data_IF_011855792586
#
_entry.id   IF_011855792586
#
_cell.length_a   1.000
_cell.length_b   1.000
_cell.length_c   1.000
_cell.angle_alpha   90.00
_cell.angle_beta   90.00
_cell.angle_gamma   90.00
#
_symmetry.space_group_name_H-M   'P 1'
#
loop_
_entity.id
_entity.type
_entity.pdbx_description
1 polymer ?
#
# COMPACT_ATOMS: atom_id res chain seq x y z
N UNK A 1 1.23 -33.83 -9.69
CA UNK A 1 1.45 -32.26 -9.27
C UNK A 1 -0.13 -31.99 -8.44
N UNK A 2 0.47 -32.23 -7.07
CA UNK A 2 -0.77 -32.23 -5.91
C UNK A 2 -0.31 -31.33 -5.08
N UNK A 3 -0.70 -30.22 -5.00
CA UNK A 3 -0.32 -29.02 -3.73
C UNK A 3 -1.16 -28.84 -3.12
N UNK A 4 -2.26 -29.23 -2.55
CA UNK A 4 -3.65 -28.69 -1.56
C UNK A 4 -3.71 -29.42 -0.41
N UNK A 5 -2.87 -30.26 0.46
CA UNK A 5 -3.31 -31.02 1.16
C UNK A 5 -2.57 -30.30 2.78
N UNK A 6 -2.23 -29.46 2.94
CA UNK A 6 -1.93 -28.94 4.47
C UNK A 6 -3.01 -27.63 4.60
N UNK A 7 -3.82 -27.45 4.33
CA UNK A 7 -4.19 -26.70 5.34
C UNK A 7 -5.35 -27.59 6.29
N UNK A 8 -4.76 -27.25 7.35
CA UNK A 8 -5.66 -27.55 8.45
C UNK A 8 -6.93 -26.75 8.40
N UNK A 9 -8.54 -27.74 8.73
CA UNK A 9 -9.51 -26.84 9.22
C UNK A 9 -9.36 -26.13 10.16
N UNK A 10 -10.05 -25.29 10.34
CA UNK A 10 -10.20 -24.19 11.21
C UNK A 10 -10.97 -24.93 12.55
N UNK A 11 -10.25 -24.95 14.02
CA UNK A 11 -11.06 -25.80 15.18
C UNK A 11 -12.50 -25.21 15.07
N UNK A 12 -13.38 -26.46 15.12
CA UNK A 12 -14.90 -25.78 15.26
C UNK A 12 -15.41 -25.22 16.46
N UNK A 13 -14.39 -24.75 17.70
CA UNK A 13 -14.49 -23.58 18.24
C UNK A 13 -14.10 -22.28 17.94
N UNK A 14 -13.80 -22.07 16.98
CA UNK A 14 -13.14 -20.83 16.68
C UNK A 14 -14.63 -19.62 17.32
N UNK A 15 -14.05 -18.60 17.72
CA UNK A 15 -15.41 -17.37 18.07
C UNK A 15 -15.64 -16.81 16.98
N UNK A 16 -17.04 -17.35 16.33
CA UNK A 16 -17.86 -16.82 14.89
C UNK A 16 -17.80 -15.53 14.99
N UNK A 17 -17.76 -14.33 16.10
CA UNK A 17 -17.81 -13.34 16.27
C UNK A 17 -16.38 -12.77 16.14
N UNK A 18 -16.04 -12.79 15.18
CA UNK A 18 -14.53 -11.31 15.30
C UNK A 18 -14.98 -10.23 15.45
N UNK A 19 -14.93 -9.07 16.22
CA UNK A 19 -15.03 -7.62 15.87
C UNK A 19 -13.72 -7.09 15.02
N UNK A 20 -13.93 -7.63 13.54
CA UNK A 20 -13.01 -7.74 12.67
C UNK A 20 -12.90 -5.84 12.57
N UNK A 21 -11.68 -4.98 13.24
CA UNK A 21 -11.63 -3.67 13.10
C UNK A 21 -11.56 -3.94 11.65
N UNK A 22 -12.64 -3.06 10.57
CA UNK A 22 -12.48 -2.95 9.08
C UNK A 22 -11.19 -3.23 8.50
N UNK A 23 -10.27 -4.12 7.82
CA UNK A 23 -9.31 -3.58 7.16
C UNK A 23 -9.25 -2.64 6.39
N UNK A 24 -7.37 -2.17 6.33
CA UNK A 24 -6.96 -1.35 6.06
C UNK A 24 -7.00 -1.23 4.55
N UNK A 25 -7.61 -0.84 3.75
CA UNK A 25 -7.06 -0.86 2.42
C UNK A 25 -6.61 0.32 1.29
N UNK A 26 -5.93 0.10 0.52
CA UNK A 26 -4.93 0.70 -0.09
C UNK A 26 -4.95 0.67 -1.13
N UNK A 27 -5.82 1.89 -2.04
CA UNK A 27 -6.23 1.81 -3.29
C UNK A 27 -5.30 2.57 -4.44
N UNK A 28 -4.20 1.73 -5.60
CA UNK A 28 -3.67 2.69 -6.56
C UNK A 28 -4.58 2.81 -7.67
N UNK A 29 -4.60 4.00 -7.92
CA UNK A 29 -5.51 4.23 -9.01
C UNK A 29 -4.49 5.35 -9.85
N UNK A 30 -5.01 5.53 -10.86
CA UNK A 30 -4.60 6.19 -12.19
C UNK A 30 -5.66 7.90 -12.16
N UNK A 31 -4.67 9.17 -12.37
CA UNK A 31 -5.58 10.25 -12.81
C UNK A 31 -6.48 10.39 -14.29
N UNK A 32 -6.44 9.08 -15.00
CA UNK A 32 -7.33 8.86 -16.03
C UNK A 32 -8.45 7.69 -15.76
N UNK A 33 -8.82 7.66 -14.84
CA UNK A 33 -10.08 7.18 -14.38
C UNK A 33 -11.20 7.65 -14.13
N UNK A 34 -12.20 7.11 -14.53
CA UNK A 34 -13.39 9.06 -14.07
C UNK A 34 -13.48 8.99 -13.20
N UNK A 35 -14.04 10.33 -12.89
CA UNK A 35 -14.19 10.82 -11.82
C UNK A 35 -15.23 10.70 -11.22
N UNK A 36 -16.51 9.88 -11.73
CA UNK A 36 -17.54 9.17 -11.12
C UNK A 36 -16.81 7.46 -10.22
N UNK A 37 -16.00 6.70 -10.86
CA UNK A 37 -15.59 5.39 -10.70
C UNK A 37 -14.25 5.86 -9.36
N UNK A 38 -13.93 7.22 -9.74
CA UNK A 38 -12.60 7.39 -8.64
C UNK A 38 -13.88 7.93 -7.19
N UNK A 39 -14.66 8.52 -7.47
CA UNK A 39 -15.44 8.68 -6.18
C UNK A 39 -16.26 7.48 -5.69
N UNK A 40 -16.94 6.80 -6.27
CA UNK A 40 -16.95 5.45 -5.84
C UNK A 40 -16.55 4.25 -5.10
N UNK A 41 -14.80 4.44 -5.17
CA UNK A 41 -13.48 3.90 -4.36
C UNK A 41 -13.58 4.51 -2.90
N UNK A 42 -14.52 5.89 -2.50
CA UNK A 42 -13.82 6.81 -1.55
C UNK A 42 -14.82 5.70 -0.43
N UNK A 43 -14.31 5.46 0.88
CA UNK A 43 -15.26 4.67 1.78
C UNK A 43 -14.25 4.96 3.22
N UNK A 44 -14.73 4.73 4.57
CA UNK A 44 -13.77 5.01 5.67
C UNK A 44 -13.06 3.79 5.59
N UNK A 45 -11.56 3.89 6.00
CA UNK A 45 -10.73 2.81 6.17
C UNK A 45 -9.25 2.74 4.87
N UNK A 46 -10.34 3.41 3.67
CA UNK A 46 -9.26 3.23 2.73
C UNK A 46 -8.34 4.62 1.96
N UNK A 47 -7.59 4.28 2.09
CA UNK A 47 -6.01 4.97 1.69
C UNK A 47 -5.87 5.41 -0.16
N UNK A 48 -6.27 5.95 -1.00
CA UNK A 48 -6.16 6.11 -2.18
C UNK A 48 -4.48 6.55 -2.46
N UNK A 49 -3.80 5.88 -3.31
CA UNK A 49 -2.65 6.33 -4.09
C UNK A 49 -3.07 6.36 -5.54
N UNK A 50 -2.93 8.04 -5.95
CA UNK A 50 -3.01 8.71 -7.07
C UNK A 50 -2.23 8.71 -8.36
N UNK A 51 -1.26 7.69 -9.12
CA UNK A 51 -0.53 7.98 -10.02
C UNK A 51 -1.11 9.10 -11.01
N UNK A 52 -0.33 9.70 -11.41
CA UNK A 52 -0.62 11.23 -12.44
C UNK A 52 0.44 11.22 -13.51
N UNK A 53 -0.32 11.73 -14.39
CA UNK A 53 0.51 11.85 -15.50
C UNK A 53 1.23 13.07 -15.53
N UNK A 54 0.30 14.06 -15.18
CA UNK A 54 0.73 15.51 -14.66
C UNK A 54 0.88 15.85 -13.13
N UNK A 55 1.19 17.19 -12.77
CA UNK A 55 1.51 17.16 -11.44
C UNK A 55 0.12 18.01 -11.33
N UNK A 56 -0.95 18.66 -12.35
CA UNK A 56 -1.77 19.16 -12.90
C UNK A 56 -3.14 18.67 -12.05
N UNK A 57 -3.73 18.61 -11.14
CA UNK A 57 -4.78 17.72 -11.41
C UNK A 57 -6.18 18.79 -11.84
N UNK A 58 -6.98 18.07 -12.39
CA UNK A 58 -8.52 18.74 -12.84
C UNK A 58 -9.08 19.07 -11.10
N UNK A 59 -10.31 19.82 -11.43
CA UNK A 59 -10.80 20.22 -10.45
C UNK A 59 -11.40 19.51 -9.45
N UNK A 60 -12.51 18.58 -10.31
CA UNK A 60 -13.35 17.55 -10.24
C UNK A 60 -12.58 16.07 -9.77
N UNK A 61 -11.11 16.18 -9.86
CA UNK A 61 -10.67 15.06 -9.07
C UNK A 61 -10.15 15.32 -7.72
N UNK A 62 -9.77 16.74 -7.70
CA UNK A 62 -9.30 17.41 -6.50
C UNK A 62 -10.79 17.84 -5.23
N UNK A 63 -11.87 17.51 -6.21
CA UNK A 63 -13.03 17.44 -5.14
C UNK A 63 -13.11 16.14 -4.61
N UNK A 64 -13.23 15.15 -5.32
CA UNK A 64 -13.21 13.99 -4.76
C UNK A 64 -11.87 13.07 -3.77
N UNK A 65 -11.12 13.73 -4.08
CA UNK A 65 -9.75 13.64 -3.14
C UNK A 65 -10.33 13.54 -1.37
N UNK A 66 -10.78 14.68 -1.42
CA UNK A 66 -11.90 15.16 0.21
C UNK A 66 -12.45 14.34 0.11
N UNK A 67 -12.50 13.56 -0.18
CA UNK A 67 -13.31 12.08 0.10
C UNK A 67 -13.13 10.91 1.12
N UNK A 68 -11.49 10.85 0.26
CA UNK A 68 -10.99 9.45 1.32
C UNK A 68 -10.33 9.99 2.57
N UNK A 69 -10.13 9.02 3.48
CA UNK A 69 -9.58 9.55 4.68
C UNK A 69 -8.02 9.76 4.59
N UNK A 70 -7.45 9.18 3.61
CA UNK A 70 -5.96 9.52 3.41
C UNK A 70 -5.81 9.58 1.63
N UNK A 71 -4.76 10.47 1.58
CA UNK A 71 -4.33 10.46 0.14
C UNK A 71 -3.13 10.78 -0.26
N UNK A 72 -2.07 10.01 -1.23
CA UNK A 72 -1.40 9.87 -1.62
C UNK A 72 -1.40 10.61 -3.23
N UNK A 73 -0.92 11.63 -3.43
CA UNK A 73 -1.10 12.15 -5.08
C UNK A 73 0.63 12.04 -5.19
N UNK A 74 0.74 11.00 -6.60
CA UNK A 74 2.24 11.15 -7.28
C UNK A 74 2.66 12.59 -7.66
N UNK A 75 3.81 12.89 -7.68
CA UNK A 75 4.45 14.06 -8.02
C UNK A 75 5.99 14.20 -8.55
N UNK A 76 5.71 14.59 -10.07
CA UNK A 76 6.73 14.23 -11.25
C UNK A 76 8.01 15.69 -10.58
N UNK A 77 9.33 14.75 -10.71
CA UNK A 77 10.22 15.67 -11.20
C UNK A 77 9.92 16.50 -12.61
N UNK A 78 10.54 17.77 -13.43
CA UNK A 78 10.48 18.95 -12.10
C UNK A 78 9.56 19.30 -11.16
N UNK A 79 9.63 19.79 -10.15
CA UNK A 79 8.26 20.11 -9.36
C UNK A 79 8.59 22.03 -9.63
N UNK A 80 7.54 22.73 -9.72
CA UNK A 80 7.30 23.46 -9.64
C UNK A 80 6.68 24.44 -8.33
N UNK A 81 6.80 25.26 -8.24
CA UNK A 81 5.97 25.66 -6.76
C UNK A 81 4.60 25.81 -6.54
N UNK A 82 3.86 26.20 -8.16
CA UNK A 82 2.52 26.19 -8.29
C UNK A 82 2.02 24.53 -8.20
N UNK A 83 2.91 23.39 -8.48
CA UNK A 83 2.87 21.88 -8.03
C UNK A 83 2.01 22.02 -6.66
N UNK A 84 2.88 22.74 -6.08
CA UNK A 84 2.31 22.14 -4.51
C UNK A 84 0.81 22.79 -3.84
N UNK A 85 1.03 24.32 -4.63
CA UNK A 85 -0.58 24.54 -4.45
C UNK A 85 -1.70 23.81 -4.16
N UNK A 86 -1.76 22.61 -4.68
CA UNK A 86 -2.87 21.46 -4.74
C UNK A 86 -2.93 20.68 -3.32
N UNK A 87 -2.12 20.65 -2.36
CA UNK A 87 -2.10 20.50 -1.37
C UNK A 87 -3.00 21.94 -0.25
N UNK A 88 -2.80 23.00 -0.63
CA UNK A 88 -3.67 23.83 0.39
C UNK A 88 -4.88 23.54 0.07
N UNK A 89 -5.71 23.08 -0.98
CA UNK A 89 -6.68 22.76 -1.38
C UNK A 89 -7.33 21.40 -0.69
N UNK A 90 -6.31 20.26 -0.60
CA UNK A 90 -6.79 19.20 -0.08
C UNK A 90 -6.06 18.35 1.03
N UNK A 91 -6.10 19.70 2.14
CA UNK A 91 -5.08 19.14 3.47
C UNK A 91 -5.09 18.30 4.24
N UNK A 92 -5.56 17.12 3.60
CA UNK A 92 -5.60 15.41 4.21
C UNK A 92 -4.31 14.51 3.23
N UNK A 93 -4.35 15.22 1.98
CA UNK A 93 -3.09 14.96 0.98
C UNK A 93 -1.91 14.95 1.09
N UNK A 94 -0.91 13.79 1.36
CA UNK A 94 0.32 13.74 0.82
C UNK A 94 0.94 13.95 -0.34
N UNK A 95 2.42 14.15 -0.02
CA UNK A 95 2.94 13.92 -1.49
C UNK A 95 3.76 12.74 -1.57
N UNK A 96 3.08 12.28 -2.96
CA UNK A 96 3.76 10.67 -3.17
C UNK A 96 4.81 11.21 -4.14
N UNK A 97 6.37 10.65 -3.73
CA UNK A 97 7.40 11.16 -5.00
C UNK A 97 8.17 10.12 -5.08
N UNK A 98 9.08 9.94 -6.03
CA UNK A 98 10.16 8.99 -6.27
C UNK A 98 11.40 9.45 -5.70
N UNK A 99 12.50 8.76 -5.58
CA UNK A 99 13.49 9.16 -4.73
C UNK A 99 14.06 10.14 -5.62
N UNK A 100 14.27 9.85 -6.94
CA UNK A 100 14.77 11.14 -7.70
C UNK A 100 14.27 12.60 -6.94
N UNK A 101 13.12 12.85 -7.10
CA UNK A 101 12.38 13.93 -6.29
C UNK A 101 12.19 14.46 -4.82
N UNK A 102 13.13 14.03 -4.01
CA UNK A 102 13.63 13.74 -2.88
C UNK A 102 14.15 15.29 -2.80
N UNK A 103 14.65 15.82 -2.79
CA UNK A 103 15.41 17.12 -2.94
C UNK A 103 14.86 18.17 -3.39
N UNK A 104 13.21 17.95 -3.41
CA UNK A 104 11.99 18.73 -3.95
C UNK A 104 11.51 18.81 -2.63
N UNK A 105 11.14 17.82 -1.80
CA UNK A 105 10.64 17.65 -0.08
C UNK A 105 10.40 19.04 0.19
N UNK A 106 11.50 19.81 0.58
CA UNK A 106 11.65 21.17 1.32
C UNK A 106 10.60 22.03 0.25
N UNK A 107 10.78 21.99 -0.74
CA UNK A 107 9.79 22.99 -1.75
C UNK A 107 8.20 22.74 -2.14
N UNK A 108 7.45 21.62 -1.25
CA UNK A 108 6.06 21.41 -0.95
C UNK A 108 5.36 22.38 0.18
N UNK A 109 5.55 23.30 0.15
CA UNK A 109 4.52 24.26 0.54
C UNK A 109 2.68 23.36 0.80
N UNK A 110 2.36 23.16 1.90
CA UNK A 110 1.28 22.51 2.29
C UNK A 110 1.17 21.10 2.57
N UNK A 111 2.03 20.52 1.41
CA UNK A 111 1.64 18.85 1.79
C UNK A 111 2.45 18.14 3.13
N UNK A 112 1.96 18.22 4.12
CA UNK A 112 1.96 18.12 5.69
C UNK A 112 2.88 16.57 5.84
N UNK A 113 2.88 15.79 4.62
CA UNK A 113 3.33 13.96 4.80
C UNK A 113 3.75 13.98 3.46
N UNK A 114 4.70 13.30 3.62
CA UNK A 114 5.37 12.96 2.15
C UNK A 114 5.70 11.57 1.72
N UNK A 115 5.41 10.57 1.24
CA UNK A 115 5.53 8.97 0.61
C UNK A 115 6.78 9.28 -0.64
N UNK A 116 7.52 8.03 -0.35
CA UNK A 116 8.85 8.15 -0.90
C UNK A 116 8.32 6.56 -1.66
N UNK A 117 8.58 6.63 -3.17
CA UNK A 117 9.35 5.13 -3.51
C UNK A 117 10.24 5.23 -4.43
N UNK A 118 11.03 4.39 -3.85
CA UNK A 118 12.57 3.67 -4.44
C UNK A 118 12.61 2.54 -5.27
N UNK A 119 12.87 2.73 -6.64
CA UNK A 119 13.49 1.32 -7.44
C UNK A 119 15.16 1.45 -7.54
N UNK A 120 15.27 0.56 -7.18
CA UNK A 120 17.06 -0.02 -7.01
C UNK A 120 18.04 1.01 -6.02
N UNK A 121 18.81 1.26 -6.30
CA UNK A 121 19.97 1.87 -5.10
C UNK A 121 19.51 3.05 -4.54
N UNK A 122 19.14 3.11 -2.82
CA UNK A 122 18.62 4.26 -2.50
C UNK A 122 19.99 5.08 -2.19
N UNK A 123 19.38 6.66 -1.78
CA UNK A 123 20.48 7.28 -1.24
C UNK A 123 19.37 7.63 -0.21
N UNK A 124 20.28 6.74 0.93
CA UNK A 124 19.47 6.64 1.76
C UNK A 124 19.90 8.22 2.84
N UNK A 125 20.71 9.12 2.78
CA UNK A 125 21.14 10.21 3.13
C UNK A 125 20.05 11.17 2.53
N UNK A 126 19.67 11.08 1.57
CA UNK A 126 18.39 12.21 1.08
C UNK A 126 17.20 11.51 1.94
N UNK A 127 17.11 10.48 2.14
CA UNK A 127 15.48 9.78 2.54
C UNK A 127 15.46 10.03 3.89
N UNK A 128 16.85 10.12 5.04
CA UNK A 128 16.58 10.75 6.15
C UNK A 128 16.66 11.94 6.15
N UNK A 129 17.11 12.98 5.67
CA UNK A 129 16.92 14.49 5.20
C UNK A 129 15.54 15.08 5.41
N UNK A 130 14.91 14.13 3.71
CA UNK A 130 13.62 14.33 3.81
C UNK A 130 12.67 14.11 4.82
N UNK A 131 12.69 12.93 6.00
CA UNK A 131 12.17 12.52 6.96
C UNK A 131 10.26 12.26 6.41
N UNK A 132 10.03 11.75 5.40
CA UNK A 132 8.93 11.21 4.89
C UNK A 132 8.09 10.19 6.12
N UNK A 133 6.72 10.25 5.82
CA UNK A 133 6.11 9.92 6.67
C UNK A 133 5.92 7.93 6.52
N UNK A 134 6.63 7.91 4.85
CA UNK A 134 6.36 6.70 4.42
C UNK A 134 7.34 6.42 3.66
N UNK A 135 7.94 5.09 3.31
CA UNK A 135 9.20 5.04 2.35
C UNK A 135 9.01 3.54 1.69
N UNK A 136 8.97 3.59 0.49
CA UNK A 136 8.31 2.24 -0.22
C UNK A 136 9.81 1.80 -1.12
N UNK A 137 10.14 0.84 -1.06
CA UNK A 137 11.68 0.14 -1.46
C UNK A 137 11.73 -1.15 -1.81
N UNK A 138 11.76 -1.00 -3.23
CA UNK A 138 12.34 -1.65 -4.18
C UNK A 138 13.67 -2.17 -4.85
N UNK A 139 14.40 -3.16 -4.17
CA UNK A 139 15.76 -3.03 -4.03
C UNK A 139 16.01 -3.76 -5.27
N UNK A 140 15.78 -4.56 -6.26
CA UNK A 140 15.94 -5.13 -7.51
C UNK A 140 16.74 -6.26 -7.01
N UNK A 141 17.98 -6.70 -8.14
CA UNK A 141 18.44 -8.02 -7.94
C UNK A 141 19.91 -7.27 -6.64
N UNK A 142 19.71 -7.38 -5.79
CA UNK A 142 20.61 -7.21 -4.67
C UNK A 142 20.62 -6.90 -3.17
N UNK A 143 19.63 -6.84 -2.44
CA UNK A 143 19.67 -6.59 -1.15
C UNK A 143 20.20 -7.51 -0.25
N UNK A 144 21.82 -6.34 -0.20
CA UNK A 144 22.76 -6.44 0.95
C UNK A 144 22.43 -6.36 2.39
N UNK A 145 23.38 -6.87 3.23
CA UNK A 145 23.01 -6.90 4.77
C UNK A 145 23.23 -5.20 5.28
N UNK A 146 23.99 -4.71 4.30
CA UNK A 146 24.09 -3.03 5.06
C UNK A 146 23.17 -2.38 4.70
N UNK A 147 22.66 -2.84 3.27
CA UNK A 147 21.44 -1.64 2.24
C UNK A 147 19.78 -2.17 3.77
N UNK A 148 20.01 -3.59 3.82
CA UNK A 148 18.85 -3.67 4.63
C UNK A 148 19.11 -3.22 6.10
N UNK A 149 20.34 -2.74 6.97
CA UNK A 149 20.54 -2.36 8.08
C UNK A 149 20.25 -0.79 7.76
N UNK A 150 20.41 -0.14 6.72
CA UNK A 150 19.96 1.35 6.14
C UNK A 150 18.68 1.16 6.44
N UNK A 151 18.20 0.79 5.45
CA UNK A 151 17.02 0.97 5.08
C UNK A 151 15.81 0.52 6.65
N UNK A 152 16.44 -0.06 7.31
CA UNK A 152 15.63 -0.28 8.90
C UNK A 152 16.00 1.24 9.53
N UNK A 153 17.21 1.58 9.28
CA UNK A 153 17.21 2.94 10.18
C UNK A 153 16.38 4.21 9.80
N UNK A 154 15.81 4.21 9.04
CA UNK A 154 14.75 5.56 8.23
C UNK A 154 13.66 5.69 8.99
N UNK A 155 13.66 6.87 9.23
CA UNK A 155 12.17 7.32 9.52
C UNK A 155 11.17 6.82 9.07
N UNK A 156 9.99 6.92 9.24
CA UNK A 156 8.19 6.79 9.12
C UNK A 156 8.52 5.60 9.04
N UNK A 157 7.30 4.87 8.30
CA UNK A 157 6.64 3.70 7.86
C UNK A 157 7.51 3.21 6.59
N UNK A 158 7.95 2.13 7.45
CA UNK A 158 9.36 1.11 5.97
C UNK A 158 8.61 0.13 5.11
N UNK A 159 8.76 -0.32 4.37
CA UNK A 159 7.81 -1.03 3.07
C UNK A 159 8.71 -1.48 2.27
N UNK A 160 8.83 -2.44 2.47
CA UNK A 160 10.05 -3.82 1.26
C UNK A 160 8.94 -3.83 0.33
N UNK A 161 9.11 -4.02 -1.30
CA UNK A 161 8.74 -4.54 -2.49
C UNK A 161 9.20 -5.72 -2.19
N UNK A 162 8.46 -7.17 -2.20
CA UNK A 162 9.65 -8.02 -2.32
C UNK A 162 8.57 -8.99 -3.90
N UNK A 163 10.23 -8.73 -5.18
CA UNK A 163 9.83 -8.91 -6.20
C UNK A 163 9.46 -10.91 -5.97
N UNK A 164 8.17 -11.32 -7.06
CA UNK A 164 7.75 -12.83 -6.67
C UNK A 164 9.34 -13.77 -6.69
N UNK A 165 8.98 -14.46 -5.20
CA UNK A 165 9.95 -15.56 -5.29
C UNK A 165 11.60 -14.97 -4.72
N UNK A 166 11.03 -13.29 -4.04
CA UNK A 166 11.99 -13.32 -3.65
C UNK A 166 12.51 -13.60 -2.30
N UNK A 167 13.85 -14.24 -1.80
CA UNK A 167 13.70 -14.10 -0.14
C UNK A 167 14.14 -13.34 -0.23
N UNK A 168 13.28 -12.84 1.59
CA UNK A 168 13.19 -11.88 2.66
C UNK A 168 14.67 -12.21 2.95
N UNK A 169 15.03 -11.46 3.72
CA UNK A 169 16.42 -11.20 4.69
C UNK A 169 16.46 -12.13 5.87
N UNK A 170 14.97 -12.14 6.20
CA UNK A 170 14.66 -12.53 7.85
C UNK A 170 13.90 -13.55 7.60
N UNK A 171 13.53 -14.23 8.53
CA UNK A 171 12.42 -15.24 8.19
C UNK A 171 11.33 -14.74 8.98
N UNK A 172 9.97 -15.56 8.99
CA UNK A 172 8.85 -14.39 9.40
C UNK A 172 9.24 -14.95 11.38
N UNK A 173 9.67 -15.77 11.96
CA UNK A 173 10.08 -15.75 12.88
C UNK A 173 10.99 -15.39 13.83
N UNK A 174 11.78 -14.37 13.27
CA UNK A 174 12.86 -13.35 13.88
C UNK A 174 12.65 -12.47 13.55
N UNK A 175 11.74 -12.20 12.96
CA UNK A 175 10.97 -10.35 12.74
C UNK A 175 10.55 -9.67 13.86
N UNK A 176 10.59 -8.58 14.11
CA UNK A 176 10.62 -7.97 15.18
C UNK A 176 9.52 -6.86 14.92
N UNK A 177 9.47 -5.74 15.89
CA UNK A 177 8.52 -4.60 15.18
C UNK A 177 9.39 -3.78 14.55
N UNK A 178 10.68 -3.66 15.11
CA UNK A 178 11.76 -2.58 14.53
C UNK A 178 11.69 -3.14 13.39
N UNK A 179 11.30 -4.07 12.45
CA UNK A 179 11.63 -4.60 10.86
C UNK A 179 10.68 -3.71 10.35
N UNK A 180 11.06 -3.74 9.02
CA UNK A 180 10.07 -3.21 7.85
C UNK A 180 8.73 -3.54 7.44
N UNK A 181 7.65 -2.98 7.10
CA UNK A 181 6.47 -4.13 6.72
C UNK A 181 6.86 -4.01 5.24
N UNK A 182 6.78 -5.57 4.78
CA UNK A 182 6.34 -5.83 2.97
C UNK A 182 5.03 -5.65 2.67
N UNK A 183 5.44 -5.63 1.38
CA UNK A 183 4.56 -5.91 0.21
C UNK A 183 4.88 -6.99 -0.14
N UNK A 184 3.90 -7.60 -0.52
CA UNK A 184 3.91 -8.98 -1.01
C UNK A 184 2.28 -9.49 -2.12
N UNK A 185 2.79 -9.62 -3.23
CA UNK A 185 1.97 -10.33 -4.04
C UNK A 185 1.03 -11.53 -3.85
N UNK A 186 -0.27 -11.65 -3.61
CA UNK A 186 -0.98 -12.73 -3.07
C UNK A 186 -0.74 -14.60 -4.06
N UNK A 187 -0.19 -14.13 -5.08
CA UNK A 187 -0.13 -14.87 -6.16
C UNK A 187 1.97 -15.69 -5.16
N UNK A 188 2.77 -14.64 -4.81
CA UNK A 188 3.54 -15.72 -4.00
C UNK A 188 3.62 -15.64 -2.76
N UNK A 189 2.19 -15.13 -1.74
CA UNK A 189 1.71 -16.11 -0.12
C UNK A 189 1.50 -17.16 -0.66
N UNK A 190 0.78 -17.78 -1.74
CA UNK A 190 0.10 -19.17 -2.49
C UNK A 190 1.23 -19.84 -2.75
N UNK A 191 2.39 -19.68 -2.88
CA UNK A 191 3.91 -20.40 -3.36
C UNK A 191 4.80 -20.27 -2.56
N UNK A 192 4.53 -19.72 -1.12
CA UNK A 192 5.31 -19.98 -0.07
C UNK A 192 4.21 -20.56 0.62
N UNK A 193 4.36 -21.98 0.94
CA UNK A 193 4.42 -22.98 1.94
C UNK A 193 4.39 -22.26 4.09
N UNK A 194 3.65 -22.83 4.56
CA UNK A 194 2.82 -22.30 5.67
C UNK A 194 3.77 -21.07 6.42
N UNK A 195 5.35 -20.93 6.19
CA UNK A 195 6.23 -20.76 7.54
C UNK A 195 6.53 -19.43 6.91
N UNK A 196 6.33 -18.86 5.76
CA UNK A 196 6.09 -17.37 5.46
C UNK A 196 4.90 -16.65 5.38
N UNK A 197 4.02 -16.76 5.56
CA UNK A 197 2.75 -16.01 5.55
C UNK A 197 2.90 -14.54 6.23
N UNK A 198 2.62 -13.39 6.03
CA UNK A 198 2.67 -12.13 6.15
C UNK A 198 2.65 -12.16 7.59
N UNK A 199 4.11 -11.68 8.03
CA UNK A 199 4.67 -11.27 9.16
C UNK A 199 5.63 -10.28 9.63
N UNK A 200 4.81 -9.71 10.89
CA UNK A 200 5.56 -8.51 11.14
C UNK A 200 3.68 -7.25 10.46
N UNK A 201 3.90 -6.50 11.67
CA UNK A 201 3.09 -5.36 11.72
C UNK A 201 2.48 -4.44 10.32
N UNK A 202 1.45 -4.02 9.69
CA UNK A 202 1.25 -3.71 8.33
C UNK A 202 1.77 -4.05 7.61
N UNK A 203 1.99 -5.45 7.38
CA UNK A 203 2.18 -6.14 6.36
C UNK A 203 1.46 -5.86 5.05
N UNK A 204 1.47 -5.46 3.65
CA UNK A 204 0.33 -5.04 2.91
C UNK A 204 0.64 -6.32 1.97
N UNK A 205 -0.73 -6.66 1.37
CA UNK A 205 -0.81 -7.84 0.12
C UNK A 205 -1.46 -7.59 -0.48
N UNK A 206 -1.24 -7.34 -2.05
CA UNK A 206 -1.56 -7.03 -3.16
C UNK A 206 -2.01 -7.79 -3.81
N UNK A 207 -3.44 -7.67 -3.55
CA UNK A 207 -4.54 -8.62 -4.18
C UNK A 207 -5.48 -8.15 -5.76
N UNK A 208 -6.09 -8.98 -6.46
CA UNK A 208 -6.38 -8.55 -7.96
C UNK A 208 -8.04 -8.26 -6.98
N UNK A 209 -8.88 -7.59 -7.93
CA UNK A 209 -10.16 -7.54 -7.60
C UNK A 209 -11.31 -8.29 -7.72
N UNK A 210 -11.08 -9.12 -8.31
CA UNK A 210 -11.84 -10.76 -8.47
C UNK A 210 -10.86 -11.63 -7.46
N UNK A 211 -10.31 -11.35 -6.20
CA UNK A 211 -9.79 -12.26 -5.55
C UNK A 211 -10.95 -13.30 -5.06
N UNK A 212 -10.88 -14.50 -4.74
CA UNK A 212 -12.09 -14.98 -4.29
C UNK A 212 -12.20 -14.76 -2.61
N UNK A 213 -13.38 -14.67 -1.40
CA UNK A 213 -13.74 -14.28 -0.70
C UNK A 213 -13.09 -15.09 0.61
N UNK A 214 -13.23 -16.50 0.10
CA UNK A 214 -12.44 -17.46 1.33
C UNK A 214 -11.05 -16.87 1.56
N UNK A 215 -10.68 -16.38 0.40
CA UNK A 215 -8.63 -16.54 0.43
C UNK A 215 -8.26 -15.28 1.23
N UNK A 216 -9.24 -14.10 0.91
CA UNK A 216 -9.57 -12.69 1.51
C UNK A 216 -10.09 -13.14 2.65
N UNK A 217 -10.53 -13.75 3.59
CA UNK A 217 -11.13 -14.15 4.67
C UNK A 217 -9.79 -15.15 5.66
N UNK A 218 -9.15 -15.91 4.74
CA UNK A 218 -8.24 -17.07 5.15
C UNK A 218 -6.55 -15.92 5.85
N UNK A 219 -6.78 -14.84 4.75
CA UNK A 219 -5.54 -13.96 5.02
C UNK A 219 -5.43 -13.07 6.28
N UNK A 220 -6.90 -12.70 6.59
CA UNK A 220 -7.77 -11.79 7.51
C UNK A 220 -7.82 -12.67 8.71
N UNK A 221 -7.96 -13.50 8.86
CA UNK A 221 -8.19 -14.38 9.73
C UNK A 221 -6.52 -14.74 10.40
N UNK A 222 -5.88 -14.79 9.76
CA UNK A 222 -4.58 -15.40 10.29
C UNK A 222 -3.75 -14.46 10.12
N UNK A 223 -3.86 -13.25 9.71
CA UNK A 223 -3.16 -11.97 10.41
C UNK A 223 -4.06 -10.95 10.35
N UNK A 224 -5.08 -10.16 11.64
CA UNK A 224 -5.60 -9.02 11.33
C UNK A 224 -4.65 -7.71 11.17
N UNK A 225 -3.81 -7.63 11.40
CA UNK A 225 -3.21 -6.48 10.89
C UNK A 225 -2.20 -5.80 9.40
N UNK A 226 -2.38 -7.47 8.62
CA UNK A 226 -2.44 -6.78 7.02
C UNK A 226 -3.48 -6.02 7.03
N UNK A 227 -2.77 -5.24 5.45
CA UNK A 227 -2.94 -3.73 4.74
C UNK A 227 -3.31 -4.69 3.27
N UNK A 228 -4.23 -4.41 2.80
CA UNK A 228 -4.98 -5.05 1.49
C UNK A 228 -4.09 -3.90 0.54
N UNK A 229 -3.78 -4.33 -0.88
CA UNK A 229 -3.56 -3.25 -2.09
C UNK A 229 -4.05 -3.53 -3.09
N UNK A 230 -5.09 -2.53 -3.52
CA UNK A 230 -5.90 -3.34 -4.67
C UNK A 230 -5.42 -2.22 -5.92
N UNK A 231 -4.46 -2.29 -6.65
CA UNK A 231 -4.34 -1.96 -8.26
C UNK A 231 -5.32 -1.72 -8.80
N UNK A 232 -6.10 -0.90 -9.54
CA UNK A 232 -6.95 -0.49 -10.41
C UNK A 232 -6.64 0.18 -11.67
N UNK A 233 -5.09 1.56 -11.37
CA UNK A 233 -4.91 2.01 -12.70
C UNK A 233 -5.92 2.68 -13.22
N UNK A 234 -5.96 2.70 -14.29
CA UNK A 234 -6.79 3.57 -15.22
C UNK A 234 -8.08 2.46 -15.81
N UNK A 235 -7.93 1.42 -15.43
CA UNK A 235 -9.26 0.44 -15.72
C UNK A 235 -10.20 0.42 -15.20
N UNK A 236 -11.57 0.54 -15.88
CA UNK A 236 -12.99 0.33 -15.58
C UNK A 236 -13.28 -0.78 -14.83
N UNK A 237 -13.36 -1.78 -15.44
CA UNK A 237 -13.39 -3.03 -15.47
C UNK A 237 -13.12 -3.03 -13.74
N UNK A 238 -11.71 -2.98 -13.47
CA UNK A 238 -10.51 -3.43 -12.14
C UNK A 238 -11.43 -2.48 -11.22
N UNK A 239 -11.57 -1.05 -11.62
CA UNK A 239 -12.14 0.00 -10.71
C UNK A 239 -14.04 -0.25 -10.41
N UNK A 240 -14.43 -1.08 -11.06
CA UNK A 240 -15.81 -1.90 -10.82
C UNK A 240 -16.07 -2.93 -9.34
N UNK A 241 -14.73 -3.72 -10.11
CA UNK A 241 -14.50 -5.37 -8.89
C UNK A 241 -14.02 -4.35 -7.46
N UNK A 242 -13.04 -3.54 -7.67
CA UNK A 242 -12.12 -3.00 -6.78
C UNK A 242 -13.72 -2.29 -5.64
N UNK A 243 -14.27 -1.90 -6.26
CA UNK A 243 -15.72 -1.20 -5.53
C UNK A 243 -16.69 -2.44 -5.00
N UNK A 244 -17.08 -3.33 -5.69
CA UNK A 244 -17.66 -4.41 -5.23
C UNK A 244 -17.12 -5.28 -4.12
N UNK A 245 -15.37 -5.48 -3.99
CA UNK A 245 -14.64 -6.14 -2.97
C UNK A 245 -14.63 -4.55 -1.84
N UNK A 246 -14.79 -3.88 -1.90
CA UNK A 246 -14.39 -3.01 -0.75
C UNK A 246 -16.33 -3.10 0.14
N UNK A 247 -17.03 -3.28 -0.98
CA UNK A 247 -18.52 -3.15 -0.49
C UNK A 247 -18.93 -4.61 0.36
N UNK A 248 -18.02 -5.53 0.11
CA UNK A 248 -18.17 -6.60 1.01
C UNK A 248 -17.41 -6.95 1.76
N UNK A 249 -16.30 -5.49 2.00
CA UNK A 249 -15.09 -5.66 2.83
C UNK A 249 -15.91 -4.84 4.19
N UNK A 250 -16.53 -4.44 3.91
CA UNK A 250 -17.79 -3.11 4.79
C UNK A 250 -18.71 -3.84 5.51
N UNK A 251 -19.29 -4.66 4.34
CA UNK A 251 -20.37 -5.33 4.71
C UNK A 251 -20.30 -5.92 6.05
N UNK A 252 -18.98 -6.65 5.78
CA UNK A 252 -18.79 -8.03 7.04
C UNK A 252 -19.60 -8.99 7.17
N UNK A 253 -19.62 -10.44 7.66
CA UNK A 253 -20.42 -11.34 8.09
C UNK A 253 -21.50 -10.80 9.12
N UNK A 254 -22.47 -10.40 8.46
CA UNK A 254 -24.24 -10.00 9.49
C UNK A 254 -23.51 -10.36 10.40
N UNK A 255 -23.98 -9.72 11.19
CA UNK A 255 -23.97 -10.11 12.96
C UNK A 255 -24.43 -11.21 13.43
#
# INVERSE_FOLDING_TARGET
MVLAQNQRPLPREAPQTFIATAPRVHVLAHESLETDRLRELARPGVTLWLRTDSNTLKKSTVENLQRFDSVWVQLRAPLKPVDAAVFSKIPKAGAWLDASALALVGRLPGARRVAVTIDGAPDFEAIRRARPAEVRWAPGAGLDLLAWSQFRSLPGRRILSAAPGALLPVSCAERTSADPSVELHVATLLALSSDVFPCGQGTRVVIQPSIEPWLLQSILVRDPSVELVIDVGGDRTRALGARELLEKLQVGPAR
#
